data_IF_323853289329
#
_entry.id   IF_323853289329
#
_cell.length_a   1.000
_cell.length_b   1.000
_cell.length_c   1.000
_cell.angle_alpha   90.00
_cell.angle_beta   90.00
_cell.angle_gamma   90.00
#
_symmetry.space_group_name_H-M   'P 1'
#
loop_
_entity.id
_entity.type
_entity.pdbx_description
1 polymer ?
#
# COMPACT_ATOMS: atom_id res chain seq x y z
N UNK A 1 11.68 -12.08 -5.01
CA UNK A 1 10.23 -11.73 -4.37
C UNK A 1 9.27 -11.41 -5.51
N UNK A 2 8.17 -10.95 -5.53
CA UNK A 2 7.19 -10.46 -6.58
C UNK A 2 6.23 -10.01 -5.57
N UNK A 3 6.09 -8.62 -6.14
CA UNK A 3 5.30 -7.54 -5.73
C UNK A 3 3.98 -7.53 -6.47
N UNK A 4 2.82 -7.78 -5.75
CA UNK A 4 1.70 -7.28 -6.93
C UNK A 4 0.78 -6.46 -6.45
N UNK A 5 0.54 -5.67 -7.36
CA UNK A 5 -0.65 -4.02 -6.45
C UNK A 5 -1.73 -5.03 -6.92
N UNK A 6 -2.33 -4.88 -5.81
CA UNK A 6 -4.06 -5.27 -5.76
C UNK A 6 -5.16 -4.52 -6.04
N UNK A 7 -4.45 -3.15 -5.63
CA UNK A 7 -4.91 -1.58 -5.72
C UNK A 7 -4.25 -0.41 -5.85
N UNK A 8 -4.28 0.44 -6.83
CA UNK A 8 -3.53 1.37 -7.01
C UNK A 8 -3.56 2.89 -6.81
N UNK A 9 -5.43 2.77 -6.38
CA UNK A 9 -5.81 3.97 -5.60
C UNK A 9 -5.25 4.55 -4.73
N UNK A 10 -5.90 5.73 -3.89
CA UNK A 10 -5.50 6.66 -2.58
C UNK A 10 -6.86 6.43 -1.62
N UNK A 11 -6.99 7.14 -1.33
CA UNK A 11 -8.69 7.32 -0.25
C UNK A 11 -9.70 7.48 -1.02
N UNK A 12 -9.82 7.67 -2.16
CA UNK A 12 -10.97 7.51 -3.55
C UNK A 12 -10.80 7.07 -4.83
N UNK A 13 -11.28 5.72 -4.67
CA UNK A 13 -11.12 5.01 -5.74
C UNK A 13 -11.33 5.65 -7.07
N UNK A 14 -10.86 5.21 -8.52
CA UNK A 14 -11.22 5.35 -10.05
C UNK A 14 -11.61 3.98 -10.34
N UNK A 15 -12.95 4.24 -11.03
CA UNK A 15 -13.68 5.61 -10.93
C UNK A 15 -14.63 5.53 -9.52
N UNK A 16 -14.37 7.24 -9.24
CA UNK A 16 -15.43 8.04 -8.26
C UNK A 16 -16.25 7.54 -8.37
N UNK A 17 -17.69 7.47 -7.21
CA UNK A 17 -18.30 7.72 -7.75
C UNK A 17 -19.40 8.55 -8.03
N UNK A 18 -20.10 9.07 -9.14
CA UNK A 18 -20.80 10.55 -9.51
C UNK A 18 -19.86 11.29 -10.81
N UNK A 19 -18.35 10.80 -10.54
CA UNK A 19 -17.56 11.84 -11.04
C UNK A 19 -17.21 11.74 -12.74
N UNK A 20 -17.45 12.65 -13.43
CA UNK A 20 -17.29 12.53 -15.16
C UNK A 20 -15.42 13.03 -15.62
N UNK A 21 -14.41 13.06 -14.46
CA UNK A 21 -13.29 13.13 -15.06
C UNK A 21 -12.73 12.64 -15.98
N UNK A 22 -11.59 12.71 -16.83
CA UNK A 22 -11.12 11.72 -17.93
C UNK A 22 -10.68 10.43 -17.44
N UNK A 23 -10.30 10.40 -16.19
CA UNK A 23 -9.63 9.14 -15.71
C UNK A 23 -10.94 8.00 -15.34
N UNK A 24 -11.47 8.78 -14.59
CA UNK A 24 -12.73 8.18 -13.98
C UNK A 24 -14.14 7.68 -15.17
N UNK A 25 -14.19 8.78 -16.30
CA UNK A 25 -14.52 8.01 -17.61
C UNK A 25 -14.26 6.89 -18.29
N UNK A 26 -12.36 7.02 -18.34
CA UNK A 26 -11.45 6.47 -18.94
C UNK A 26 -11.45 4.80 -17.94
N UNK A 27 -11.78 4.91 -17.10
CA UNK A 27 -12.06 3.63 -15.43
C UNK A 27 -13.30 2.85 -16.16
N UNK A 28 -14.30 3.37 -16.37
CA UNK A 28 -15.97 2.91 -16.83
C UNK A 28 -15.68 2.55 -18.03
N UNK A 29 -14.88 2.85 -19.09
CA UNK A 29 -14.91 2.73 -20.52
C UNK A 29 -14.69 1.56 -20.66
N UNK A 30 -13.03 1.35 -20.28
CA UNK A 30 -11.63 0.67 -20.58
C UNK A 30 -11.71 -0.67 -19.70
N UNK A 31 -12.42 -0.53 -18.21
CA UNK A 31 -12.42 -1.52 -17.13
C UNK A 31 -11.11 -1.62 -16.21
N UNK A 32 -10.83 -2.74 -15.69
CA UNK A 32 -9.86 -3.15 -15.04
C UNK A 32 -8.68 -2.88 -15.01
N UNK A 33 -7.81 -2.43 -16.24
CA UNK A 33 -6.73 -1.92 -15.56
C UNK A 33 -6.07 -0.38 -15.66
N UNK A 34 -7.49 0.30 -16.23
CA UNK A 34 -8.02 1.46 -16.05
C UNK A 34 -8.73 2.09 -14.24
N UNK A 35 -8.82 0.76 -13.95
CA UNK A 35 -9.08 1.00 -12.49
C UNK A 35 -8.10 1.23 -11.47
N UNK A 36 -8.28 2.06 -10.38
CA UNK A 36 -7.66 2.13 -9.06
C UNK A 36 -8.31 2.17 -8.05
N UNK A 37 -8.32 0.79 -8.09
CA UNK A 37 -8.99 0.45 -6.22
C UNK A 37 -8.04 0.69 -5.36
N UNK A 38 -8.72 0.79 -3.75
CA UNK A 38 -7.90 1.28 -2.57
C UNK A 38 -6.70 0.30 -2.52
N UNK A 39 -5.72 1.19 -1.44
CA UNK A 39 -4.47 0.96 -1.89
C UNK A 39 -4.49 -0.64 -1.14
N UNK A 40 -3.75 -1.28 -1.76
CA UNK A 40 -3.14 -2.84 -1.06
C UNK A 40 -1.55 -3.59 -1.90
N UNK A 41 -1.21 -4.11 -1.52
CA UNK A 41 -0.05 -5.10 -2.17
C UNK A 41 0.20 -6.49 -1.37
N UNK A 42 0.24 -7.12 -2.12
CA UNK A 42 0.71 -8.66 -1.94
C UNK A 42 2.07 -9.03 -2.60
N UNK A 43 2.94 -9.66 -1.36
CA UNK A 43 3.82 -10.43 -1.40
C UNK A 43 4.29 -11.46 -1.91
N UNK A 44 4.67 -11.96 -3.13
CA UNK A 44 4.80 -13.34 -3.60
C UNK A 44 6.22 -14.20 -2.89
N UNK A 45 6.16 -14.86 -1.93
CA UNK A 45 6.78 -15.54 -1.54
C UNK A 45 7.21 -15.84 -0.34
N UNK A 46 6.58 -15.09 1.06
CA UNK A 46 6.52 -14.92 1.96
C UNK A 46 4.97 -15.22 2.69
N UNK A 47 3.78 -14.31 1.26
CA UNK A 47 2.39 -15.18 0.74
C UNK A 47 2.15 -13.83 1.77
N UNK A 48 2.68 -12.26 1.72
CA UNK A 48 2.11 -11.52 2.66
C UNK A 48 1.19 -10.71 2.11
N UNK A 49 0.40 -10.40 2.58
CA UNK A 49 -0.71 -9.53 2.57
C UNK A 49 -0.54 -7.74 2.83
N UNK A 50 -0.65 -6.57 2.58
CA UNK A 50 -0.77 -5.56 3.15
C UNK A 50 -1.76 -4.28 2.76
N UNK A 51 -2.50 -4.44 4.00
CA UNK A 51 -3.73 -3.55 3.83
C UNK A 51 -4.65 -4.31 2.92
N UNK A 52 -6.13 -3.73 3.73
CA UNK A 52 -7.34 -4.42 3.53
C UNK A 52 -8.23 -3.21 3.32
N UNK A 53 -8.32 -2.41 2.14
CA UNK A 53 -9.35 -1.78 1.90
C UNK A 53 -10.81 -2.48 1.59
N UNK A 54 -11.39 -1.51 1.12
CA UNK A 54 -13.26 -1.82 1.10
C UNK A 54 -13.05 -3.15 -0.30
N UNK A 55 -12.62 -2.60 -0.90
CA UNK A 55 -12.53 -3.84 -2.15
C UNK A 55 -11.13 -5.00 -2.32
N UNK A 56 -10.84 -5.23 -1.24
CA UNK A 56 -9.81 -6.30 -1.05
C UNK A 56 -10.17 -7.73 -1.71
N UNK A 57 -11.84 -8.08 -1.16
CA UNK A 57 -12.08 -9.21 -1.49
C UNK A 57 -12.76 -9.08 -3.50
N UNK A 58 -12.62 -8.19 -3.89
CA UNK A 58 -12.64 -7.78 -5.14
C UNK A 58 -11.15 -7.91 -5.97
N UNK A 59 -10.05 -7.74 -5.25
CA UNK A 59 -8.98 -7.03 -5.47
C UNK A 59 -8.39 -8.64 -5.86
N UNK A 60 -8.40 -8.97 -4.39
CA UNK A 60 -8.04 -10.91 -4.08
C UNK A 60 -8.41 -11.82 -5.28
N UNK A 61 -9.92 -11.48 -6.09
CA UNK A 61 -10.62 -12.47 -6.83
C UNK A 61 -10.00 -12.04 -8.63
N UNK A 62 -9.55 -11.16 -8.52
CA UNK A 62 -9.08 -10.73 -9.60
C UNK A 62 -7.70 -11.28 -9.62
N UNK A 63 -6.74 -11.89 -8.90
CA UNK A 63 -5.54 -12.75 -8.89
C UNK A 63 -5.17 -14.34 -8.69
N UNK A 64 -4.09 -14.89 -8.88
CA UNK A 64 -4.08 -16.46 -8.73
C UNK A 64 -3.73 -16.77 -6.95
N UNK A 65 -3.86 -15.43 -6.30
CA UNK A 65 -3.50 -15.65 -4.88
C UNK A 65 -4.33 -16.77 -4.32
N UNK A 66 -3.73 -17.66 -3.78
CA UNK A 66 -4.65 -18.68 -3.24
C UNK A 66 -4.43 -19.16 -1.64
N UNK A 67 -3.65 -18.55 -1.11
CA UNK A 67 -3.34 -18.43 0.12
C UNK A 67 -2.42 -17.46 0.75
N UNK A 68 -2.54 -16.67 1.84
CA UNK A 68 -2.26 -15.50 2.65
C UNK A 68 -2.07 -15.90 4.35
N UNK A 69 -0.42 -15.78 4.38
CA UNK A 69 0.24 -16.25 5.22
C UNK A 69 -0.03 -15.46 6.75
N UNK A 70 0.08 -13.96 6.38
CA UNK A 70 0.18 -13.01 7.32
C UNK A 70 -0.71 -11.89 6.46
N UNK A 71 -1.38 -11.29 7.42
CA UNK A 71 -1.48 -9.69 6.46
C UNK A 71 -0.91 -8.66 7.76
N UNK A 72 -0.28 -7.58 7.44
CA UNK A 72 0.33 -6.16 7.86
C UNK A 72 -0.67 -5.01 7.51
N UNK A 73 -0.55 -3.89 8.57
CA UNK A 73 -1.21 -3.28 8.08
C UNK A 73 -0.11 -1.92 8.15
N UNK A 74 -0.69 -0.57 7.86
CA UNK A 74 0.43 0.45 7.44
C UNK A 74 -0.09 1.17 8.64
N UNK A 75 -1.49 1.61 8.53
CA UNK A 75 -2.28 2.70 9.68
C UNK A 75 -3.19 2.31 9.48
N UNK A 76 -4.42 3.08 10.54
CA UNK A 76 -5.61 2.91 11.14
C UNK A 76 -6.47 3.66 9.74
N UNK A 77 -6.46 4.26 9.04
CA UNK A 77 -7.15 4.90 7.96
C UNK A 77 -8.40 3.78 7.67
N UNK A 78 -9.40 4.42 6.98
CA UNK A 78 -10.29 3.75 6.52
C UNK A 78 -10.12 2.89 5.34
N UNK A 79 -9.53 3.65 4.21
CA UNK A 79 -8.91 3.28 2.77
C UNK A 79 -8.11 1.80 2.86
N UNK A 80 -7.23 2.09 4.00
CA UNK A 80 -6.36 0.78 4.45
C UNK A 80 -7.17 -0.49 5.48
N UNK A 81 -8.25 -0.48 5.91
CA UNK A 81 -8.44 -1.40 7.10
C UNK A 81 -10.45 -1.13 6.99
N UNK A 82 -10.72 -0.97 6.12
CA UNK A 82 -12.33 -1.38 5.92
C UNK A 82 -12.55 -2.54 5.45
N UNK A 83 -12.15 -2.82 4.94
CA UNK A 83 -11.93 -4.68 4.20
C UNK A 83 -11.49 -5.66 4.82
N UNK A 84 -11.31 -5.46 6.28
CA UNK A 84 -10.50 -6.89 7.20
C UNK A 84 -11.16 -7.18 7.26
N UNK A 85 -12.40 -7.55 7.06
CA UNK A 85 -13.85 -8.20 7.43
C UNK A 85 -13.00 -9.42 5.87
N UNK A 86 -12.92 -9.44 5.04
CA UNK A 86 -12.13 -10.28 4.02
C UNK A 86 -11.35 -11.62 4.64
N UNK A 87 -11.61 -11.90 5.91
CA UNK A 87 -10.76 -13.20 6.45
C UNK A 87 -11.70 -13.71 7.37
N UNK A 88 -13.07 -13.24 7.13
CA UNK A 88 -14.61 -14.22 7.51
C UNK A 88 -14.06 -14.97 6.54
N UNK A 89 -13.91 -14.75 5.62
CA UNK A 89 -14.05 -16.08 4.58
C UNK A 89 -13.67 -17.41 4.82
N UNK A 90 -12.52 -17.06 6.04
CA UNK A 90 -11.87 -18.20 6.47
C UNK A 90 -12.72 -18.92 7.55
N UNK A 91 -13.99 -18.91 7.84
CA UNK A 91 -14.45 -19.99 8.46
C UNK A 91 -15.18 -20.91 7.74
N UNK A 92 -15.63 -22.03 8.55
CA UNK A 92 -15.91 -23.41 7.92
C UNK A 92 -17.23 -23.28 8.36
N UNK A 93 -18.17 -23.55 7.30
CA UNK A 93 -20.08 -23.69 7.92
C UNK A 93 -20.00 -24.88 7.66
N UNK A 94 -19.01 -26.07 7.33
CA UNK A 94 -19.81 -27.18 6.64
C UNK A 94 -19.04 -28.54 7.93
N UNK A 95 -18.10 -28.24 8.22
CA UNK A 95 -17.95 -29.50 8.80
C UNK A 95 -17.93 -29.46 10.48
N UNK A 96 -18.24 -30.50 10.77
CA UNK A 96 -18.33 -30.70 12.13
C UNK A 96 -17.23 -31.32 12.87
N UNK A 97 -16.60 -31.06 13.93
CA UNK A 97 -16.08 -29.59 13.96
C UNK A 97 -15.40 -28.91 12.75
N UNK A 98 -15.62 -27.70 13.22
CA UNK A 98 -15.05 -26.30 11.85
C UNK A 98 -13.91 -27.06 11.53
N UNK A 99 -13.56 -26.75 10.38
CA UNK A 99 -11.95 -26.45 10.04
C UNK A 99 -11.51 -25.16 9.33
N UNK A 100 -11.90 -24.54 10.47
CA UNK A 100 -11.22 -22.37 9.90
C UNK A 100 -9.90 -22.81 9.36
N UNK A 101 -9.60 -22.03 8.44
CA UNK A 101 -8.50 -21.17 7.92
C UNK A 101 -8.09 -20.28 8.91
N UNK A 102 -7.05 -19.86 9.08
CA UNK A 102 -6.67 -18.97 10.27
C UNK A 102 -5.66 -18.14 9.53
N UNK A 103 -5.47 -16.95 9.56
CA UNK A 103 -4.49 -16.40 9.18
C UNK A 103 -3.78 -15.39 10.16
N UNK A 104 -2.59 -14.83 10.28
CA UNK A 104 -1.53 -14.14 10.97
C UNK A 104 -2.02 -12.14 10.95
N UNK A 105 -2.67 -12.19 11.60
CA UNK A 105 -3.06 -10.39 11.70
C UNK A 105 -1.54 -9.77 12.74
N UNK A 106 -0.54 -9.59 11.90
CA UNK A 106 0.50 -8.73 12.44
C UNK A 106 0.39 -7.02 12.82
N UNK A 107 0.73 -6.69 13.56
CA UNK A 107 0.65 -5.07 14.49
C UNK A 107 1.21 -4.80 15.23
N UNK A 108 2.10 -3.83 14.63
CA UNK A 108 3.02 -3.50 15.32
C UNK A 108 2.24 -2.94 16.57
N UNK A 109 2.72 -2.63 18.17
CA UNK A 109 1.95 -2.24 19.17
C UNK A 109 1.84 -1.04 19.46
N UNK A 110 2.36 0.23 18.02
CA UNK A 110 1.13 1.46 18.03
C UNK A 110 0.30 1.38 17.25
N UNK A 111 0.40 0.76 16.50
CA UNK A 111 -1.23 0.19 15.52
C UNK A 111 -2.01 -0.46 16.32
N UNK A 112 -1.59 -1.52 17.29
CA UNK A 112 -2.46 -2.16 18.06
C UNK A 112 -3.24 -1.19 18.49
N UNK A 113 -2.41 -0.13 19.27
CA UNK A 113 -3.17 1.05 20.23
C UNK A 113 -3.88 1.91 19.32
N UNK A 114 -3.75 2.37 17.98
CA UNK A 114 -4.31 3.20 17.53
C UNK A 114 -5.74 2.27 17.20
N UNK A 115 -5.66 1.22 16.95
CA UNK A 115 -7.11 0.30 16.37
C UNK A 115 -8.01 -0.03 17.35
N UNK A 116 -7.33 -0.09 18.95
CA UNK A 116 -8.14 -0.36 19.99
C UNK A 116 -9.25 0.94 20.15
N UNK A 117 -8.52 2.16 19.95
CA UNK A 117 -8.78 3.75 20.33
C UNK A 117 -9.76 4.32 18.99
N UNK A 118 -10.10 3.65 17.57
CA UNK A 118 -10.60 4.16 16.61
C UNK A 118 -10.89 3.06 16.00
N UNK A 119 -12.15 3.46 15.39
CA UNK A 119 -13.47 2.76 14.24
C UNK A 119 -13.54 1.15 14.98
N UNK A 120 -13.33 1.11 16.18
CA UNK A 120 -13.76 -0.28 16.58
C UNK A 120 -12.98 -1.42 15.49
N UNK A 121 -11.56 -1.28 15.08
CA UNK A 121 -11.24 -1.98 14.15
C UNK A 121 -10.70 -3.19 15.40
N UNK A 122 -10.28 -2.99 16.40
CA UNK A 122 -9.35 -4.06 17.83
C UNK A 122 -10.87 -5.27 17.71
N UNK A 123 -11.99 -4.18 17.82
CA UNK A 123 -13.17 -5.36 18.60
C UNK A 123 -13.35 -6.28 17.49
N UNK A 124 -13.26 -5.81 16.13
CA UNK A 124 -13.50 -7.08 15.33
C UNK A 124 -12.87 -7.92 15.11
N UNK A 125 -11.39 -7.54 15.62
CA UNK A 125 -10.20 -8.39 15.09
C UNK A 125 -10.27 -9.92 16.88
N UNK A 126 -10.65 -9.06 17.44
CA UNK A 126 -11.06 -9.74 18.68
C UNK A 126 -12.20 -10.91 18.26
N UNK A 127 -12.97 -10.61 17.81
CA UNK A 127 -14.41 -11.50 17.80
C UNK A 127 -13.66 -12.80 16.30
N UNK A 128 -13.04 -12.82 15.59
CA UNK A 128 -12.33 -13.73 14.45
C UNK A 128 -11.61 -13.99 15.30
N UNK A 129 -10.54 -13.68 16.21
CA UNK A 129 -9.79 -14.46 16.64
C UNK A 129 -10.37 -15.47 17.69
N UNK A 130 -11.51 -15.17 18.55
CA UNK A 130 -12.16 -16.06 19.03
C UNK A 130 -12.82 -17.27 18.14
N UNK A 131 -13.12 -16.65 16.93
CA UNK A 131 -13.99 -17.72 15.80
C UNK A 131 -12.81 -18.83 15.20
N UNK A 132 -11.61 -18.71 15.61
CA UNK A 132 -10.30 -19.02 15.35
C UNK A 132 -9.62 -19.12 13.44
N UNK A 133 -10.35 -17.67 13.25
CA UNK A 133 -10.10 -17.38 11.61
C UNK A 133 -9.11 -16.32 11.17
N UNK A 134 -8.50 -15.79 12.27
CA UNK A 134 -6.98 -14.91 12.19
C UNK A 134 -6.12 -15.16 13.80
N UNK A 135 -5.10 -15.32 13.96
CA UNK A 135 -4.08 -15.06 15.21
C UNK A 135 -3.76 -13.66 15.11
N UNK A 136 -3.87 -12.99 16.02
CA UNK A 136 -3.07 -11.93 16.14
C UNK A 136 -1.98 -11.56 16.81
N UNK A 137 -0.91 -11.19 16.28
CA UNK A 137 0.76 -11.22 16.67
C UNK A 137 0.87 -9.41 16.77
N UNK A 138 1.51 -9.02 18.40
CA UNK A 138 1.42 -8.18 18.68
C UNK A 138 2.98 -8.28 18.53
N UNK A 139 3.95 -6.93 17.76
CA UNK A 139 5.07 -6.61 18.01
C UNK A 139 5.50 -5.66 18.23
N UNK A 140 6.95 -5.62 19.11
CA UNK A 140 7.42 -4.52 19.28
C UNK A 140 7.59 -3.21 17.75
N UNK A 141 7.52 -2.05 18.52
CA UNK A 141 7.44 -1.08 16.88
C UNK A 141 8.70 -1.63 15.74
N UNK A 142 10.02 -1.89 16.57
CA UNK A 142 10.95 -2.07 15.59
C UNK A 142 11.49 -3.48 15.63
N UNK A 143 10.41 -4.07 15.96
CA UNK A 143 11.01 -5.78 16.05
C UNK A 143 10.68 -6.50 14.80
N UNK A 144 11.58 -7.28 14.13
CA UNK A 144 11.48 -7.65 13.12
C UNK A 144 10.48 -9.51 13.36
N UNK A 145 9.93 -9.64 12.48
CA UNK A 145 9.06 -11.22 12.27
C UNK A 145 9.78 -11.84 10.85
N UNK A 146 9.82 -13.37 11.12
CA UNK A 146 9.75 -14.36 9.74
C UNK A 146 8.69 -14.69 9.63
N UNK A 147 8.27 -14.59 8.51
CA UNK A 147 7.05 -15.57 7.45
C UNK A 147 7.95 -15.88 6.69
N UNK A 148 8.11 -17.45 6.64
CA UNK A 148 8.11 -17.98 5.28
C UNK A 148 10.15 -18.15 5.03
N UNK A 149 10.71 -18.08 6.02
CA UNK A 149 12.04 -17.32 6.09
C UNK A 149 12.25 -16.12 4.84
N UNK A 150 11.51 -15.12 5.30
CA UNK A 150 11.29 -13.55 4.77
C UNK A 150 11.28 -12.92 6.58
N UNK A 151 12.23 -12.10 6.69
CA UNK A 151 12.11 -11.16 7.84
C UNK A 151 11.26 -10.19 7.20
N UNK A 152 10.73 -9.39 7.94
CA UNK A 152 9.64 -8.26 7.70
C UNK A 152 10.12 -7.49 8.92
N UNK A 153 10.34 -6.16 8.57
CA UNK A 153 11.07 -5.08 9.35
C UNK A 153 9.77 -3.91 9.42
N UNK A 154 9.03 -3.41 10.76
CA UNK A 154 9.02 -2.52 10.50
C UNK A 154 9.37 -0.99 10.94
N UNK A 155 8.70 0.31 9.55
CA UNK A 155 9.88 1.38 9.61
C UNK A 155 9.06 1.93 10.17
N UNK A 156 8.71 2.97 11.33
CA UNK A 156 8.03 4.00 11.89
C UNK A 156 8.62 5.12 10.72
N UNK A 157 7.38 5.93 10.34
CA UNK A 157 7.15 6.81 9.74
C UNK A 157 7.17 8.20 10.52
N UNK A 158 6.65 9.66 10.04
CA UNK A 158 7.01 10.78 10.70
C UNK A 158 5.96 11.15 11.42
N UNK A 159 4.76 10.30 11.23
CA UNK A 159 3.76 10.00 12.43
C UNK A 159 3.82 8.86 12.85
N UNK A 160 3.80 8.66 14.19
CA UNK A 160 3.85 7.72 15.48
C UNK A 160 3.49 6.45 15.10
N UNK A 161 1.94 6.84 14.04
CA UNK A 161 0.84 5.51 14.41
C UNK A 161 1.16 5.12 12.55
N UNK A 162 1.78 5.81 11.79
CA UNK A 162 2.12 5.18 10.43
C UNK A 162 3.41 4.40 10.15
N UNK A 163 3.23 3.36 9.41
CA UNK A 163 5.05 2.16 9.75
C UNK A 163 4.59 1.65 7.97
N UNK A 164 5.82 1.84 7.62
CA UNK A 164 6.21 0.85 6.60
C UNK A 164 6.84 -0.36 6.84
N UNK A 165 7.38 -0.87 5.41
CA UNK A 165 7.95 -2.41 6.18
C UNK A 165 9.08 -2.39 4.99
N UNK A 166 10.41 -3.10 5.64
CA UNK A 166 10.96 -3.96 5.11
C UNK A 166 11.02 -5.19 5.01
N UNK A 167 11.07 -5.94 3.63
CA UNK A 167 10.66 -7.27 3.21
C UNK A 167 11.30 -7.78 2.54
N UNK A 168 12.73 -8.48 3.20
CA UNK A 168 14.02 -9.33 3.02
C UNK A 168 14.15 -10.57 3.31
N UNK A 169 15.08 -11.14 2.46
CA UNK A 169 15.74 -12.65 2.65
C UNK A 169 17.06 -12.27 1.86
N UNK A 170 17.89 -13.65 2.28
CA UNK A 170 19.23 -13.27 1.70
C UNK A 170 19.64 -12.91 0.31
N UNK A 171 18.89 -12.90 -0.70
CA UNK A 171 18.99 -12.63 -2.05
C UNK A 171 17.86 -11.64 -2.69
N UNK A 172 16.83 -10.88 -1.58
CA UNK A 172 16.18 -9.91 -2.39
C UNK A 172 15.45 -8.91 -1.24
N UNK A 173 15.41 -7.77 -1.50
CA UNK A 173 15.04 -6.70 -0.25
C UNK A 173 14.45 -5.64 -0.50
N UNK A 174 12.66 -5.67 -0.39
CA UNK A 174 11.75 -4.62 -0.92
C UNK A 174 11.60 -3.67 0.52
N UNK A 175 11.51 -2.14 0.33
CA UNK A 175 11.05 -1.48 1.05
C UNK A 175 9.41 -0.64 0.88
N UNK A 176 8.11 -0.94 1.65
CA UNK A 176 6.73 -0.54 1.00
C UNK A 176 6.41 0.36 1.98
N UNK A 177 6.05 1.39 1.42
CA UNK A 177 5.62 2.70 2.66
C UNK A 177 4.18 2.96 1.92
N UNK A 178 2.60 2.68 2.19
CA UNK A 178 1.84 2.55 1.23
C UNK A 178 1.47 4.22 1.11
N UNK A 179 1.01 4.66 2.62
CA UNK A 179 0.92 6.39 2.49
C UNK A 179 1.51 7.17 3.39
N UNK A 180 1.08 8.39 3.74
CA UNK A 180 1.55 9.17 4.56
C UNK A 180 3.03 9.90 4.92
N UNK A 181 3.63 9.77 3.95
CA UNK A 181 5.21 10.01 3.29
C UNK A 181 5.28 11.09 4.31
N UNK A 182 4.41 12.45 4.14
CA UNK A 182 4.66 13.23 4.70
C UNK A 182 5.69 13.55 5.82
N UNK A 183 6.63 14.29 5.78
CA UNK A 183 8.01 14.93 6.91
C UNK A 183 8.68 13.45 6.98
N UNK A 184 8.36 12.45 6.77
CA UNK A 184 9.31 11.26 6.97
C UNK A 184 10.65 11.82 5.93
N UNK A 185 11.54 11.44 7.07
CA UNK A 185 13.29 11.61 6.61
C UNK A 185 13.87 10.10 6.63
N UNK A 186 14.23 9.24 5.83
CA UNK A 186 14.66 8.33 5.62
C UNK A 186 16.14 8.00 6.60
N UNK A 187 16.17 7.45 7.45
CA UNK A 187 16.78 7.16 8.64
C UNK A 187 18.76 6.92 7.93
N UNK A 188 20.07 7.36 8.66
CA UNK A 188 20.90 6.78 8.25
C UNK A 188 21.57 5.05 7.43
N UNK A 189 20.65 4.14 8.27
CA UNK A 189 20.25 2.64 7.91
C UNK A 189 20.25 2.13 7.01
N UNK A 190 18.97 2.84 6.60
CA UNK A 190 17.75 2.76 5.22
C UNK A 190 18.42 3.66 4.37
N UNK A 191 19.37 4.76 3.90
CA UNK A 191 19.74 5.15 3.02
C UNK A 191 20.93 4.66 2.60
N UNK A 192 21.46 3.65 3.76
CA UNK A 192 23.05 2.82 2.85
C UNK A 192 22.45 1.51 2.23
N UNK A 193 21.26 1.16 2.46
CA UNK A 193 20.73 0.04 1.77
C UNK A 193 20.25 -0.24 0.38
N UNK A 194 20.62 -1.02 0.29
CA UNK A 194 20.27 -1.60 -1.67
C UNK A 194 18.95 -1.71 -1.67
N UNK A 195 18.09 -1.88 -2.55
CA UNK A 195 16.85 -2.76 -2.63
C UNK A 195 16.32 -3.10 -4.37
N UNK A 196 15.39 -3.77 -4.11
CA UNK A 196 15.35 -4.33 -5.36
C UNK A 196 14.35 -3.77 -6.00
N UNK A 197 13.35 -3.33 -4.48
CA UNK A 197 11.79 -2.61 -5.10
C UNK A 197 11.77 -1.57 -3.77
N UNK A 198 11.36 -0.25 -4.35
CA UNK A 198 10.99 0.58 -3.38
C UNK A 198 9.39 0.85 -3.82
N UNK A 199 8.34 0.71 -2.94
CA UNK A 199 7.29 0.99 -3.36
C UNK A 199 6.93 2.51 -2.25
N UNK A 200 6.65 3.41 -3.09
CA UNK A 200 5.97 4.80 -2.19
C UNK A 200 4.84 5.24 -2.69
N UNK A 201 4.18 5.81 -2.19
CA UNK A 201 2.94 6.61 -2.27
C UNK A 201 3.32 7.88 -3.58
N UNK A 202 2.41 8.35 -4.34
CA UNK A 202 2.36 8.74 -5.48
C UNK A 202 2.64 10.50 -4.71
N UNK A 203 1.69 10.85 -3.95
CA UNK A 203 1.78 11.83 -3.28
C UNK A 203 1.12 13.20 -4.13
N UNK A 204 0.58 13.74 -3.31
CA UNK A 204 -0.26 15.10 -4.66
C UNK A 204 0.25 15.77 -5.81
N UNK A 205 -0.60 15.37 -6.55
CA UNK A 205 0.04 15.70 -7.92
C UNK A 205 -0.35 17.30 -8.02
N UNK A 206 0.16 18.22 -6.78
CA UNK A 206 0.47 19.63 -7.64
C UNK A 206 1.03 20.19 -8.13
N UNK A 207 1.31 20.06 -9.25
CA UNK A 207 2.05 20.08 -10.22
C UNK A 207 2.47 19.13 -11.57
N UNK A 208 1.21 20.13 -12.53
CA UNK A 208 1.69 18.83 -13.68
C UNK A 208 3.30 19.29 -14.36
N UNK A 209 4.40 18.41 -14.41
CA UNK A 209 5.81 19.34 -15.22
C UNK A 209 5.43 19.29 -16.59
N UNK A 210 4.81 18.13 -16.97
CA UNK A 210 5.07 18.21 -18.65
C UNK A 210 4.16 19.45 -19.19
N UNK A 211 2.95 19.80 -18.47
CA UNK A 211 2.33 21.28 -18.83
C UNK A 211 2.55 22.50 -17.84
N UNK A 212 3.19 22.04 -17.34
CA UNK A 212 3.60 23.59 -16.12
C UNK A 212 2.56 23.79 -15.72
N UNK A 213 1.14 22.95 -15.18
CA UNK A 213 0.18 23.61 -14.80
C UNK A 213 0.09 23.27 -13.24
N UNK A 214 -0.33 23.94 -12.35
CA UNK A 214 -0.38 23.93 -11.04
C UNK A 214 -2.09 23.24 -11.33
N UNK A 215 -1.88 22.41 -10.12
CA UNK A 215 -3.43 21.42 -10.08
C UNK A 215 -3.90 22.18 -8.23
N UNK A 216 -3.02 22.55 -7.56
CA UNK A 216 -3.23 22.88 -6.40
C UNK A 216 -2.71 23.98 -5.99
N UNK A 217 -3.34 24.86 -5.46
CA UNK A 217 -2.90 26.50 -5.09
C UNK A 217 -1.78 26.11 -3.68
N UNK A 218 -1.01 26.76 -3.60
CA UNK A 218 0.18 26.40 -2.76
C UNK A 218 -0.18 26.72 -1.08
N UNK A 219 -1.43 27.37 -1.30
CA UNK A 219 -2.24 27.43 0.32
C UNK A 219 -3.35 26.78 0.48
N UNK A 220 -3.44 25.66 -0.53
CA UNK A 220 -3.92 24.73 -0.07
C UNK A 220 -3.73 23.94 0.79
N UNK A 221 -4.79 23.73 1.98
CA UNK A 221 -4.48 23.28 3.14
C UNK A 221 -3.91 21.19 3.14
N UNK A 222 -4.20 20.83 2.13
CA UNK A 222 -3.55 19.16 1.71
C UNK A 222 -1.98 19.97 1.55
N UNK A 223 -1.35 20.60 1.03
CA UNK A 223 -0.25 20.82 1.09
C UNK A 223 0.52 20.98 2.57
N UNK A 224 -0.30 21.51 3.77
CA UNK A 224 0.63 21.20 4.76
C UNK A 224 0.16 19.65 5.42
N UNK A 225 -0.73 18.91 5.08
CA UNK A 225 -1.50 17.82 5.30
C UNK A 225 -0.87 16.36 4.72
N UNK A 226 -0.03 16.62 3.48
CA UNK A 226 -0.25 15.53 2.77
C UNK A 226 1.11 15.92 1.76
N UNK A 227 2.38 14.73 1.20
CA UNK A 227 3.11 15.01 0.64
C UNK A 227 2.56 15.34 -0.84
N UNK A 228 3.45 16.18 -0.98
CA UNK A 228 3.63 15.85 -2.58
C UNK A 228 4.24 15.39 -3.63
N UNK A 229 4.11 14.89 -5.12
CA UNK A 229 5.16 14.32 -5.89
C UNK A 229 6.30 14.76 -6.15
N UNK A 230 6.44 16.35 -5.81
CA UNK A 230 7.77 16.76 -5.64
C UNK A 230 8.98 16.14 -4.44
N UNK A 231 8.10 16.06 -3.23
CA UNK A 231 8.48 15.39 -2.13
C UNK A 231 8.91 14.15 -2.16
N UNK A 232 8.31 13.62 -2.66
CA UNK A 232 8.43 12.01 -2.96
C UNK A 232 9.41 11.68 -4.00
N UNK A 233 9.85 12.72 -4.58
CA UNK A 233 10.67 12.70 -5.67
C UNK A 233 12.08 13.06 -5.04
N UNK A 234 12.03 14.19 -4.19
CA UNK A 234 13.31 14.35 -3.32
C UNK A 234 13.78 13.23 -2.51
N UNK A 235 12.30 12.62 -2.18
CA UNK A 235 12.78 10.69 -1.51
C UNK A 235 13.63 10.02 -1.73
N UNK A 236 12.60 10.39 -3.39
CA UNK A 236 13.53 8.95 -4.38
C UNK A 236 15.42 9.13 -4.57
N UNK A 237 15.32 10.51 -4.66
CA UNK A 237 16.72 10.26 -5.23
C UNK A 237 18.12 10.38 -3.75
N UNK A 238 17.57 10.02 -2.92
CA UNK A 238 18.64 9.59 -1.79
C UNK A 238 18.44 7.81 -2.17
N UNK A 239 17.32 7.53 -2.14
CA UNK A 239 17.29 6.04 -1.70
C UNK A 239 17.87 5.25 -3.18
N UNK A 240 18.36 3.91 -2.71
CA UNK A 240 19.12 3.48 -3.79
C UNK A 240 18.00 1.92 -4.03
N UNK A 241 17.91 2.18 -5.04
CA UNK A 241 16.90 0.57 -5.52
C UNK A 241 16.93 0.25 -6.99
N UNK A 242 16.88 -0.64 -7.49
CA UNK A 242 16.86 -0.96 -8.79
C UNK A 242 15.41 -0.77 -9.56
N UNK A 243 14.48 -0.37 -8.73
CA UNK A 243 13.27 -0.03 -9.27
C UNK A 243 12.11 0.81 -8.12
N UNK A 244 11.94 2.14 -8.61
CA UNK A 244 10.69 2.61 -7.88
C UNK A 244 9.28 2.35 -8.34
N UNK A 245 8.34 1.92 -7.66
CA UNK A 245 7.18 2.05 -8.11
C UNK A 245 5.65 3.09 -6.80
N UNK A 246 5.49 3.78 -7.71
CA UNK A 246 5.02 4.85 -6.94
C UNK A 246 3.35 4.60 -6.97
N UNK A 247 2.50 4.52 -5.89
CA UNK A 247 1.16 4.08 -6.09
C UNK A 247 0.68 5.32 -5.17
N UNK A 248 -0.85 4.79 -4.58
CA UNK A 248 -2.07 5.56 -3.71
C UNK A 248 -2.09 6.72 -4.39
N UNK A 249 -2.55 6.84 -5.65
CA UNK A 249 -3.04 7.70 -6.70
C UNK A 249 -4.55 8.36 -6.44
N UNK A 250 -4.45 9.42 -6.04
CA UNK A 250 -6.04 10.14 -5.67
C UNK A 250 -6.75 10.27 -7.32
N UNK A 251 -7.90 10.15 -7.06
CA UNK A 251 -8.66 10.23 -7.82
C UNK A 251 -8.86 11.58 -8.37
N UNK A 252 -8.70 12.86 -7.16
CA UNK A 252 -8.65 14.16 -7.79
C UNK A 252 -7.21 14.36 -8.81
N UNK A 253 -6.27 13.68 -8.67
CA UNK A 253 -5.33 14.35 -9.50
C UNK A 253 -5.47 13.77 -11.05
N UNK A 254 -6.49 13.25 -11.44
CA UNK A 254 -7.26 12.68 -12.72
C UNK A 254 -6.25 12.56 -13.22
N UNK A 255 -5.31 11.35 -12.97
CA UNK A 255 -4.18 10.73 -13.75
C UNK A 255 -4.23 9.51 -14.50
N UNK A 256 -5.10 9.37 -16.15
CA UNK A 256 -5.21 8.34 -17.11
C UNK A 256 -3.74 8.13 -17.13
N UNK A 257 -3.87 6.76 -17.81
CA UNK A 257 -2.93 5.12 -17.61
C UNK A 257 -1.84 6.17 -18.81
N UNK A 258 -2.06 6.86 -19.97
CA UNK A 258 -1.70 7.44 -20.66
C UNK A 258 -0.68 8.66 -20.03
N UNK A 259 -0.87 9.35 -19.21
CA UNK A 259 -0.76 10.47 -18.23
C UNK A 259 0.77 9.88 -17.20
N UNK A 260 0.05 8.81 -16.99
CA UNK A 260 0.79 8.37 -15.59
C UNK A 260 1.99 7.77 -16.33
N UNK A 261 1.91 6.85 -17.49
CA UNK A 261 3.53 6.69 -18.14
C UNK A 261 4.25 7.54 -18.78
N UNK A 262 3.59 8.44 -18.96
CA UNK A 262 4.64 10.05 -19.61
C UNK A 262 5.06 10.82 -18.11
N UNK A 263 4.12 10.79 -17.46
CA UNK A 263 4.72 11.17 -15.84
C UNK A 263 6.18 9.52 -15.63
N UNK A 264 5.91 8.39 -15.74
CA UNK A 264 7.16 8.20 -15.20
C UNK A 264 8.62 7.99 -16.05
N UNK A 265 8.27 8.26 -17.29
CA UNK A 265 9.06 8.62 -18.04
C UNK A 265 9.94 9.71 -17.93
N UNK A 266 9.43 10.94 -17.25
CA UNK A 266 9.61 12.15 -17.10
C UNK A 266 10.65 12.04 -15.81
N UNK A 267 9.92 11.58 -14.77
CA UNK A 267 10.72 11.06 -13.45
C UNK A 267 11.92 10.55 -13.31
N UNK A 268 11.85 9.34 -14.55
CA UNK A 268 12.77 8.70 -14.50
C UNK A 268 13.91 9.00 -15.33
N UNK A 269 13.81 10.08 -15.99
CA UNK A 269 14.21 10.95 -16.80
C UNK A 269 15.23 12.30 -15.93
N UNK A 270 14.71 12.69 -15.34
CA UNK A 270 14.83 13.63 -13.91
C UNK A 270 15.80 13.20 -13.18
N UNK A 271 15.46 12.01 -12.73
CA UNK A 271 16.28 11.58 -11.26
C UNK A 271 17.23 10.42 -11.52
N UNK A 272 17.66 9.92 -13.13
CA UNK A 272 18.40 8.56 -13.21
C UNK A 272 17.74 7.34 -12.76
N UNK A 273 16.70 7.17 -12.57
CA UNK A 273 16.14 6.01 -11.61
C UNK A 273 14.84 5.25 -12.37
N UNK A 274 15.31 3.99 -12.28
CA UNK A 274 14.04 3.39 -12.59
C UNK A 274 12.92 3.55 -12.36
N UNK A 275 11.90 4.57 -12.64
CA UNK A 275 10.17 5.06 -12.21
C UNK A 275 9.25 4.29 -12.73
N UNK A 276 8.09 3.55 -12.07
CA UNK A 276 7.12 2.86 -12.61
C UNK A 276 5.95 3.64 -11.45
N UNK A 277 4.78 4.13 -12.74
CA UNK A 277 3.46 4.49 -12.23
C UNK A 277 2.75 2.97 -11.79
N UNK A 278 2.16 2.82 -10.51
CA UNK A 278 1.12 1.77 -10.69
C UNK A 278 -0.16 1.26 -11.09
N UNK A 279 -0.55 0.42 -11.19
CA UNK A 279 -2.18 0.21 -12.04
C UNK A 279 -2.44 -1.22 -10.83
N UNK A 280 -3.60 -1.52 -11.03
CA UNK A 280 -4.60 -2.46 -10.15
C UNK A 280 -3.96 -4.05 -11.29
N UNK A 281 -3.14 -4.69 -10.87
CA UNK A 281 -2.57 -6.27 -10.97
C UNK A 281 -1.33 -5.95 -11.34
N UNK A 282 -0.08 -4.89 -11.06
CA UNK A 282 0.89 -4.92 -11.55
C UNK A 282 1.71 -5.79 -10.95
N UNK A 283 2.38 -6.59 -11.38
CA UNK A 283 3.78 -7.42 -10.88
C UNK A 283 4.85 -7.25 -11.25
N UNK A 284 5.48 -6.96 -9.83
CA UNK A 284 7.43 -6.83 -10.47
C UNK A 284 7.77 -7.35 -9.72
N UNK A 285 8.93 -8.18 -10.00
CA UNK A 285 10.02 -9.44 -9.70
C UNK A 285 11.27 -8.53 -9.28
N UNK A 286 11.62 -8.71 -7.80
CA UNK A 286 13.13 -8.78 -7.40
C UNK A 286 14.07 -8.86 -8.43
#
# INVERSE_FOLDING_TARGET
MILEVLGSGGSITTPKILCSCDSCKEAREKGEKYTRLGPSVFIHGPNVLIDTPEEISIQINRTEITEINACFYSHWHPDHTAGKRVFEAGIDYINVPPKNKSIDIVLTEKIAETFENRMGLMFHFNFMEEKGIIKKKIIGNNESIDINGYKIEPIQLAQDYVFGYIIYNESSRILIIMDELKDWIPGKEILKMEFDIVYLPFGLFELNPLTNKRLYPKDHYLMESDNTISETIEIIKQLHSKMFVLSHIEESDNITIGLANSLAEYYSKMTTKNIKIAYDTMKVST
#
